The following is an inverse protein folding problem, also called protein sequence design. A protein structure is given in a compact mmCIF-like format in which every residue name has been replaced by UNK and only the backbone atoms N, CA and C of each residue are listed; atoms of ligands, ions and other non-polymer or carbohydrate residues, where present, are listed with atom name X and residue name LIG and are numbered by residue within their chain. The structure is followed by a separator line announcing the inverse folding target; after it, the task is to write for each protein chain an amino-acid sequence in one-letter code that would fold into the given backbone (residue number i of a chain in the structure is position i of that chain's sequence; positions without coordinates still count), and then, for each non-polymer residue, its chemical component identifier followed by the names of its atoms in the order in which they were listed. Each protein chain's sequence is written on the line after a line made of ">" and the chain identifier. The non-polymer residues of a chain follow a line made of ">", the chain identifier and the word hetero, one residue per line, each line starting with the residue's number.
data_IF_845914098274
#
_entry.id   IF_845914098274
#
_cell.length_a   1.000
_cell.length_b   1.000
_cell.length_c   1.000
_cell.angle_alpha   90.00
_cell.angle_beta   90.00
_cell.angle_gamma   90.00
#
_symmetry.space_group_name_H-M   'P 1'
#
loop_
_entity.id
_entity.type
_entity.pdbx_description
1 polymer ?
#
# COMPACT_ATOMS: atom_id res chain seq x y z
N UNK A 1 -38.31 0.22 -2.52
CA UNK A 1 -37.56 0.76 -3.90
C UNK A 1 -36.54 1.25 -3.68
N UNK A 2 -35.34 0.40 -3.32
CA UNK A 2 -33.73 1.34 -2.92
C UNK A 2 -32.89 1.81 -3.78
N UNK A 3 -33.18 2.87 -3.82
CA UNK A 3 -31.98 3.70 -4.85
C UNK A 3 -30.95 3.11 -5.52
N UNK A 4 -30.90 3.38 -6.35
CA UNK A 4 -29.13 3.02 -7.25
C UNK A 4 -28.02 3.53 -6.23
N UNK A 5 -28.29 4.80 -5.63
CA UNK A 5 -27.38 5.55 -5.22
C UNK A 5 -27.32 4.73 -3.52
N UNK A 6 -28.08 4.11 -3.05
CA UNK A 6 -27.97 3.52 -1.66
C UNK A 6 -27.30 2.33 -1.85
N UNK A 7 -27.24 1.53 -2.63
CA UNK A 7 -26.90 0.49 -3.11
C UNK A 7 -25.30 0.66 -3.43
N UNK A 8 -25.07 1.76 -4.43
CA UNK A 8 -23.29 2.16 -4.51
C UNK A 8 -22.69 2.42 -3.19
N UNK A 9 -23.63 3.20 -2.71
CA UNK A 9 -23.09 3.29 -1.05
C UNK A 9 -22.73 2.43 -0.27
N UNK A 10 -23.76 1.23 -0.14
CA UNK A 10 -23.69 0.02 0.30
C UNK A 10 -22.75 -0.81 0.01
N UNK A 11 -22.47 -0.98 -1.43
CA UNK A 11 -21.01 -1.66 -2.15
C UNK A 11 -19.41 -1.00 -1.57
N UNK A 12 -19.78 0.32 -2.03
CA UNK A 12 -18.54 0.94 -1.76
C UNK A 12 -17.70 0.94 -0.44
N UNK A 13 -18.98 0.57 0.87
CA UNK A 13 -18.21 0.30 2.02
C UNK A 13 -17.96 -1.32 2.83
N UNK A 14 -18.86 -2.12 1.76
CA UNK A 14 -18.38 -3.27 2.26
C UNK A 14 -16.92 -3.37 1.77
N UNK A 15 -16.70 -3.18 0.21
CA UNK A 15 -15.47 -2.97 -0.45
C UNK A 15 -14.38 -2.34 0.14
N UNK A 16 -14.59 -1.53 1.46
CA UNK A 16 -13.47 -0.58 1.91
C UNK A 16 -13.20 -1.42 3.03
N UNK A 17 -14.43 -2.42 3.89
CA UNK A 17 -14.40 -3.05 4.67
C UNK A 17 -13.35 -3.90 4.34
N UNK A 18 -13.56 -5.06 3.30
CA UNK A 18 -12.46 -5.91 2.63
C UNK A 18 -11.35 -5.36 2.64
N UNK A 19 -10.89 -4.14 1.83
CA UNK A 19 -9.81 -3.46 2.11
C UNK A 19 -8.61 -3.55 3.41
N UNK A 20 -9.49 -3.21 4.46
CA UNK A 20 -9.04 -2.81 5.59
C UNK A 20 -8.61 -4.03 6.07
N UNK A 21 -9.79 -5.20 6.19
CA UNK A 21 -9.21 -6.37 6.58
C UNK A 21 -8.19 -6.96 5.51
N UNK A 22 -8.10 -7.18 4.32
CA UNK A 22 -6.88 -7.06 4.08
C UNK A 22 -5.81 -6.86 4.09
N UNK A 23 -5.86 -5.38 4.70
CA UNK A 23 -4.50 -4.78 5.11
C UNK A 23 -4.22 -5.51 6.83
N UNK A 24 -4.93 -5.87 7.09
CA UNK A 24 -4.85 -7.03 8.74
C UNK A 24 -4.77 -8.27 8.13
N UNK A 25 -4.77 -8.71 7.72
CA UNK A 25 -3.68 -10.44 6.95
C UNK A 25 -2.73 -10.00 6.69
N UNK A 26 -2.54 -8.93 5.15
CA UNK A 26 -0.97 -8.50 5.61
C UNK A 26 -0.38 -8.50 6.46
N UNK A 27 -0.49 -7.93 7.56
CA UNK A 27 0.14 -7.22 9.15
C UNK A 27 0.58 -6.49 8.90
N UNK A 28 -0.28 -5.39 7.98
CA UNK A 28 0.30 -3.49 8.37
C UNK A 28 -0.77 -2.75 9.49
N UNK A 29 -2.10 -4.11 9.61
CA UNK A 29 -2.99 -3.13 10.83
C UNK A 29 -3.22 -4.14 11.82
N UNK A 30 -2.24 -4.27 12.83
CA UNK A 30 -2.22 -5.03 13.76
C UNK A 30 -3.47 -4.70 14.64
N UNK A 31 -4.54 -3.96 14.67
CA UNK A 31 -6.03 -3.50 15.84
C UNK A 31 -6.89 -3.60 14.79
N UNK A 32 -8.23 -4.29 15.41
CA UNK A 32 -9.26 -4.34 14.46
C UNK A 32 -10.10 -2.70 13.92
N UNK A 33 -10.06 -2.62 12.79
CA UNK A 33 -10.81 -1.21 12.46
C UNK A 33 -12.32 -2.21 11.73
N UNK A 34 -13.01 -1.39 11.69
CA UNK A 34 -14.54 -1.48 11.04
C UNK A 34 -15.22 -0.05 10.76
N UNK A 35 -15.55 -0.20 9.47
CA UNK A 35 -16.29 0.74 8.66
C UNK A 35 -18.04 0.32 9.01
N UNK A 36 -18.44 0.80 9.58
CA UNK A 36 -20.30 0.84 9.97
C UNK A 36 -20.75 2.17 9.07
N UNK A 37 -21.76 1.77 8.33
CA UNK A 37 -22.80 2.09 7.46
C UNK A 37 -23.54 3.77 8.44
N UNK A 38 -23.91 2.99 9.37
CA UNK A 38 -24.76 4.40 10.38
C UNK A 38 -23.51 5.07 11.25
N UNK A 39 -22.35 4.10 12.04
CA UNK A 39 -22.27 4.60 13.37
C UNK A 39 -20.78 5.19 12.87
N UNK A 40 -20.19 5.01 11.19
CA UNK A 40 -18.72 5.82 11.16
C UNK A 40 -17.45 4.45 11.16
N UNK A 41 -16.54 5.21 11.80
CA UNK A 41 -15.27 4.65 11.97
C UNK A 41 -15.77 4.19 13.50
N UNK A 42 -15.29 2.47 14.01
CA UNK A 42 -15.35 1.84 15.02
C UNK A 42 -13.38 1.48 15.34
N UNK A 43 -12.81 1.41 16.17
CA UNK A 43 -11.41 0.67 16.20
C UNK A 43 -11.36 0.61 17.82
N UNK A 44 -11.00 -0.72 17.55
CA UNK A 44 -10.37 -1.25 18.94
C UNK A 44 -9.28 -1.30 19.36
N UNK A 45 -9.25 -2.01 20.57
CA UNK A 45 -7.62 -2.13 20.73
C UNK A 45 -6.46 -3.18 20.48
N UNK A 46 -5.80 -2.74 20.50
CA UNK A 46 -4.19 -4.31 20.02
C UNK A 46 -4.98 -5.64 20.42
N UNK A 47 -4.88 -6.44 20.04
CA UNK A 47 -4.97 -8.02 20.46
C UNK A 47 -4.64 -9.01 19.47
N UNK A 48 -3.73 -9.67 20.73
CA UNK A 48 -2.99 -10.62 20.25
C UNK A 48 -3.49 -11.35 19.12
N UNK A 49 -5.29 -11.55 18.89
CA UNK A 49 -5.46 -12.34 17.51
C UNK A 49 -4.95 -10.99 15.98
N UNK A 50 -4.83 -10.16 16.11
CA UNK A 50 -4.68 -9.41 14.94
C UNK A 50 -2.98 -9.47 14.56
N UNK A 51 -2.10 -9.64 15.64
CA UNK A 51 -0.73 -10.18 15.43
C UNK A 51 -0.44 -11.28 15.29
N UNK A 52 -1.47 -12.57 15.01
CA UNK A 52 -1.06 -14.00 14.41
C UNK A 52 -0.84 -13.41 13.18
N UNK A 53 -1.73 -12.46 12.62
CA UNK A 53 -1.50 -12.45 10.81
C UNK A 53 0.16 -11.45 10.61
N UNK A 54 0.54 -10.46 11.36
CA UNK A 54 2.10 -10.43 11.05
C UNK A 54 2.63 -11.77 11.32
N UNK A 55 2.80 -12.21 12.59
CA UNK A 55 3.59 -13.61 13.03
C UNK A 55 3.44 -14.46 11.55
N UNK A 56 2.42 -14.70 10.82
CA UNK A 56 2.20 -15.31 9.57
C UNK A 56 3.23 -14.80 8.81
N UNK A 57 2.80 -13.54 8.39
CA UNK A 57 4.10 -12.66 7.48
C UNK A 57 5.21 -12.45 7.59
N UNK A 58 5.90 -12.72 8.63
CA UNK A 58 6.85 -12.49 9.27
C UNK A 58 7.61 -14.13 8.85
N UNK A 59 6.95 -15.14 9.27
CA UNK A 59 7.36 -17.05 8.82
C UNK A 59 6.89 -16.93 7.64
N UNK A 60 6.46 -16.28 6.25
CA UNK A 60 6.49 -16.33 4.90
C UNK A 60 7.46 -15.85 4.40
N UNK A 61 8.15 -14.47 5.61
CA UNK A 61 9.12 -14.10 4.79
C UNK A 61 10.63 -14.93 4.90
N UNK A 62 10.54 -15.47 6.03
CA UNK A 62 11.73 -16.12 6.05
C UNK A 62 11.51 -17.49 5.56
N UNK A 63 10.31 -18.29 4.93
CA UNK A 63 10.48 -19.04 4.44
C UNK A 63 10.68 -18.89 2.97
N UNK A 64 10.01 -17.85 2.47
CA UNK A 64 10.68 -17.34 1.12
C UNK A 64 12.32 -17.13 0.71
N UNK A 65 13.12 -16.72 2.29
CA UNK A 65 14.41 -16.46 2.12
C UNK A 65 15.10 -17.82 2.07
N UNK A 66 14.54 -19.05 2.82
CA UNK A 66 14.95 -20.43 3.17
C UNK A 66 14.84 -20.74 1.54
N UNK A 67 13.59 -20.92 0.94
CA UNK A 67 13.38 -21.66 -0.15
C UNK A 67 13.96 -21.25 -1.61
N UNK A 68 14.32 -19.69 -1.72
CA UNK A 68 15.19 -19.86 -2.49
C UNK A 68 16.71 -19.78 -2.11
N UNK A 69 16.83 -20.15 -0.79
CA UNK A 69 18.54 -20.09 -0.92
C UNK A 69 18.20 -21.66 -1.23
N UNK A 70 17.93 -22.86 -0.86
CA UNK A 70 17.32 -24.12 -1.93
C UNK A 70 17.40 -23.95 -2.80
N UNK A 71 17.34 -23.60 -3.36
CA UNK A 71 16.89 -23.38 -4.84
C UNK A 71 17.89 -22.22 -5.86
N UNK A 72 18.79 -22.06 -4.58
CA UNK A 72 19.49 -21.21 -5.43
C UNK A 72 20.22 -21.45 -6.92
N UNK A 73 21.36 -22.84 -6.62
CA UNK A 73 21.55 -23.52 -7.62
C UNK A 73 20.75 -23.91 -8.85
N UNK A 74 19.42 -24.48 -8.59
CA UNK A 74 18.25 -23.91 -9.91
C UNK A 74 18.04 -23.08 -10.49
N UNK A 75 17.97 -22.00 -9.52
CA UNK A 75 17.14 -20.15 -10.06
C UNK A 75 18.79 -19.83 -11.00
N UNK A 76 20.09 -20.04 -10.21
CA UNK A 76 20.88 -18.92 -10.66
C UNK A 76 22.04 -19.53 -11.87
N UNK A 77 21.63 -21.24 -11.53
CA UNK A 77 23.47 -22.38 -12.13
C UNK A 77 23.17 -21.93 -13.95
N UNK A 78 24.01 -21.96 -14.48
CA UNK A 78 23.96 -21.28 -15.67
C UNK A 78 23.46 -19.91 -16.29
N UNK A 79 23.71 -18.90 -15.12
CA UNK A 79 23.61 -18.08 -15.96
C UNK A 79 24.72 -17.14 -15.36
N UNK A 80 25.25 -16.20 -16.80
CA UNK A 80 26.20 -15.02 -16.59
C UNK A 80 26.44 -14.71 -14.92
N UNK A 81 27.96 -14.61 -14.37
CA UNK A 81 27.62 -13.72 -12.96
C UNK A 81 26.83 -12.29 -13.24
N UNK A 82 27.02 -11.75 -13.66
CA UNK A 82 26.04 -10.42 -13.87
C UNK A 82 24.65 -10.92 -13.37
N UNK A 83 24.09 -11.59 -14.40
CA UNK A 83 22.67 -11.75 -13.92
C UNK A 83 22.21 -12.49 -13.14
N UNK A 84 23.44 -13.37 -12.15
CA UNK A 84 22.99 -14.08 -11.05
C UNK A 84 23.08 -13.18 -9.93
N UNK A 85 23.91 -11.72 -9.94
CA UNK A 85 24.26 -11.23 -8.86
C UNK A 85 23.07 -9.96 -9.02
N UNK A 86 22.27 -9.57 -10.54
CA UNK A 86 21.25 -9.31 -10.62
C UNK A 86 19.99 -9.42 -10.14
N UNK A 87 19.47 -10.35 -9.74
CA UNK A 87 18.64 -11.51 -9.66
C UNK A 87 18.61 -11.70 -8.29
N UNK A 88 19.86 -12.08 -7.60
CA UNK A 88 20.25 -11.94 -6.29
C UNK A 88 19.55 -10.48 -5.58
N UNK A 89 20.30 -9.76 -5.68
CA UNK A 89 20.11 -8.31 -5.70
C UNK A 89 18.17 -8.11 -5.54
N UNK A 90 18.13 -8.31 -7.18
CA UNK A 90 15.92 -7.88 -6.59
C UNK A 90 15.67 -8.83 -5.47
N UNK A 91 16.12 -10.09 -5.57
CA UNK A 91 15.67 -10.82 -4.57
C UNK A 91 16.19 -10.04 -3.19
N UNK A 92 16.80 -10.01 -2.72
CA UNK A 92 17.33 -9.90 -1.29
C UNK A 92 16.67 -8.47 -0.85
N UNK A 93 16.68 -7.74 -2.05
CA UNK A 93 16.17 -6.10 -1.81
C UNK A 93 14.75 -5.99 -1.14
N UNK A 94 13.94 -6.83 -2.27
CA UNK A 94 12.78 -6.91 -1.80
C UNK A 94 12.47 -7.75 -0.78
N UNK A 95 12.90 -8.95 -0.15
CA UNK A 95 13.10 -9.03 1.15
C UNK A 95 13.70 -8.37 2.43
N UNK A 96 14.04 -7.55 1.97
CA UNK A 96 14.57 -6.45 3.42
C UNK A 96 13.38 -5.78 3.27
N UNK A 97 13.15 -5.16 1.79
CA UNK A 97 12.00 -4.23 1.97
C UNK A 97 10.83 -4.76 2.83
N UNK A 98 10.46 -6.03 2.35
CA UNK A 98 9.25 -6.90 3.03
C UNK A 98 9.39 -6.42 4.79
N UNK A 99 9.97 -6.98 5.14
CA UNK A 99 11.42 -6.80 6.41
C UNK A 99 10.90 -5.69 6.88
N UNK A 100 11.22 -4.84 6.59
CA UNK A 100 11.47 -3.14 7.27
C UNK A 100 10.04 -2.99 6.84
N UNK A 101 8.74 -3.17 6.01
CA UNK A 101 7.58 -2.46 6.11
C UNK A 101 6.87 -3.23 7.46
N UNK A 102 7.09 -4.70 7.70
CA UNK A 102 6.33 -5.65 8.99
C UNK A 102 7.02 -5.08 9.92
N UNK A 103 8.45 -4.54 10.00
CA UNK A 103 8.96 -3.95 11.30
C UNK A 103 8.08 -2.34 11.48
N UNK A 104 8.40 -1.80 10.66
CA UNK A 104 7.13 -0.42 10.63
C UNK A 104 6.12 -0.83 11.13
N UNK A 105 5.21 -1.68 10.29
CA UNK A 105 3.92 -2.06 10.95
C UNK A 105 4.10 -1.89 12.54
N UNK A 106 4.93 -3.03 13.08
CA UNK A 106 5.15 -3.53 14.30
C UNK A 106 5.10 -2.77 15.26
N UNK A 107 6.23 -1.32 15.56
CA UNK A 107 6.68 -0.63 15.82
C UNK A 107 5.85 0.23 16.16
N UNK A 108 5.54 0.85 14.55
CA UNK A 108 4.27 1.88 14.52
C UNK A 108 2.92 2.01 15.40
N UNK A 109 2.39 0.44 15.50
CA UNK A 109 1.14 0.26 16.06
C UNK A 109 0.61 1.70 16.49
N UNK A 110 0.85 2.13 17.66
CA UNK A 110 0.10 3.13 18.27
C UNK A 110 0.31 4.52 17.57
N UNK A 111 1.20 4.83 16.40
CA UNK A 111 0.98 5.77 15.17
C UNK A 111 0.17 5.84 14.28
N UNK A 112 -0.03 4.11 13.97
CA UNK A 112 -1.14 3.93 13.00
C UNK A 112 -2.36 4.02 13.74
N UNK A 113 -2.87 3.91 14.92
CA UNK A 113 -3.74 3.65 15.83
C UNK A 113 -4.38 5.21 15.74
N UNK A 114 -3.04 6.04 16.06
CA UNK A 114 -3.57 7.09 16.66
C UNK A 114 -4.13 7.78 15.42
N UNK A 115 -3.69 7.83 14.10
CA UNK A 115 -4.23 8.35 13.17
C UNK A 115 -5.71 8.09 12.71
N UNK A 116 -5.82 6.60 12.64
CA UNK A 116 -7.60 6.82 12.90
C UNK A 116 -8.39 6.96 13.37
N UNK A 117 -7.88 7.06 15.01
CA UNK A 117 -8.47 7.49 16.24
C UNK A 117 -8.65 9.38 15.79
N UNK A 118 -8.11 10.06 15.30
CA UNK A 118 -8.04 11.06 14.96
C UNK A 118 -8.67 11.53 13.91
N UNK A 119 -9.03 10.83 13.02
CA UNK A 119 -9.94 11.09 12.03
C UNK A 119 -11.48 10.60 12.59
N UNK A 120 -11.95 9.52 13.06
CA UNK A 120 -13.07 9.23 14.01
C UNK A 120 -13.12 10.38 14.73
N UNK A 121 -12.34 10.86 15.47
CA UNK A 121 -12.31 12.22 16.54
C UNK A 121 -13.02 12.94 15.90
N UNK A 122 -12.52 13.65 14.76
CA UNK A 122 -12.44 15.10 14.01
C UNK A 122 -13.69 14.76 13.15
N UNK A 123 -14.11 13.47 12.82
CA UNK A 123 -15.33 13.24 12.18
C UNK A 123 -16.66 13.45 13.26
N UNK A 124 -16.65 12.93 14.30
CA UNK A 124 -17.56 13.01 15.80
C UNK A 124 -17.55 14.55 15.74
N UNK A 125 -16.78 15.53 16.15
CA UNK A 125 -16.66 17.15 16.39
C UNK A 125 -17.08 17.83 15.23
N UNK A 126 -16.98 17.28 13.83
CA UNK A 126 -17.92 17.89 13.11
C UNK A 126 -19.40 17.91 12.68
N UNK A 127 -19.73 16.40 12.97
CA UNK A 127 -20.85 15.66 12.70
C UNK A 127 -20.89 14.55 11.14
N UNK A 128 -19.57 14.74 10.61
CA UNK A 128 -19.57 14.23 9.81
C UNK A 128 -19.32 12.95 9.99
N UNK A 129 -19.07 12.25 8.56
CA UNK A 129 -18.78 10.78 8.43
C UNK A 129 -17.57 9.72 8.53
N UNK A 130 -16.34 10.79 7.85
CA UNK A 130 -15.34 10.61 8.04
C UNK A 130 -14.08 12.07 7.83
N UNK A 131 -13.75 12.07 9.29
CA UNK A 131 -12.91 13.04 9.27
C UNK A 131 -13.85 14.87 8.97
N UNK A 132 -13.62 15.30 7.48
CA UNK A 132 -14.11 16.45 7.69
C UNK A 132 -14.82 15.60 6.34
N UNK A 133 -15.12 14.61 5.93
CA UNK A 133 -15.86 14.01 4.98
C UNK A 133 -16.97 13.36 4.97
N UNK A 134 -18.11 13.76 3.80
CA UNK A 134 -19.30 13.06 4.00
C UNK A 134 -19.84 11.92 3.14
N UNK A 135 -20.41 11.28 3.96
CA UNK A 135 -20.40 9.74 3.04
C UNK A 135 -20.44 10.07 1.52
N UNK A 136 -21.29 10.93 0.69
CA UNK A 136 -21.27 10.71 -0.95
C UNK A 136 -19.85 10.87 -1.42
N UNK A 137 -18.62 11.51 -1.10
CA UNK A 137 -17.31 11.91 -0.93
C UNK A 137 -16.80 10.88 -1.00
N UNK A 138 -16.94 10.49 0.14
CA UNK A 138 -15.82 9.15 0.66
C UNK A 138 -15.88 8.04 -0.30
N UNK A 139 -17.47 7.74 -0.46
CA UNK A 139 -17.87 6.77 -1.80
C UNK A 139 -16.66 7.34 -3.03
N UNK A 140 -16.74 8.31 -3.65
CA UNK A 140 -15.69 8.77 -4.52
C UNK A 140 -14.63 8.87 -4.43
N UNK A 141 -14.04 9.09 -3.24
CA UNK A 141 -12.65 8.71 -2.93
C UNK A 141 -11.87 7.16 -3.02
N UNK A 142 -13.10 6.39 -2.27
CA UNK A 142 -13.19 5.28 -2.71
C UNK A 142 -13.13 4.36 -4.10
N UNK A 143 -14.24 5.23 -4.65
CA UNK A 143 -14.15 4.57 -6.07
C UNK A 143 -12.56 4.89 -6.71
N UNK A 144 -12.06 5.76 -6.32
CA UNK A 144 -11.04 5.96 -7.49
C UNK A 144 -9.65 5.54 -6.58
N UNK A 145 -9.91 5.52 -5.17
CA UNK A 145 -8.47 4.18 -4.61
C UNK A 145 -8.50 3.26 -5.26
N UNK A 146 -10.07 2.51 -5.74
CA UNK A 146 -9.93 1.02 -5.95
C UNK A 146 -10.03 0.87 -7.65
N UNK A 147 -9.77 1.57 -8.68
CA UNK A 147 -10.00 1.91 -9.55
C UNK A 147 -8.00 1.78 -9.81
N UNK A 148 -7.76 2.97 -9.09
CA UNK A 148 -5.93 3.09 -9.17
C UNK A 148 -5.59 1.70 -8.81
N UNK A 149 -6.12 0.92 -7.43
CA UNK A 149 -5.28 -0.44 -6.88
C UNK A 149 -5.68 -1.56 -8.07
N UNK A 150 -6.81 -1.42 -8.58
CA UNK A 150 -6.72 -2.45 -9.31
C UNK A 150 -6.20 -2.72 -10.71
N UNK A 151 -6.12 -1.08 -11.01
CA UNK A 151 -4.86 -1.04 -12.59
C UNK A 151 -4.01 -1.33 -12.54
N UNK A 152 -3.15 -0.92 -10.87
CA UNK A 152 -1.90 -0.97 -10.61
C UNK A 152 -1.53 -2.72 -10.53
N UNK A 153 -2.34 -3.35 -9.72
CA UNK A 153 -1.96 -4.51 -9.47
C UNK A 153 -2.18 -5.45 -10.56
N UNK A 154 -2.88 -5.16 -11.13
CA UNK A 154 -3.21 -6.04 -12.60
C UNK A 154 -1.71 -5.58 -13.96
N UNK A 155 -1.86 -4.45 -13.82
CA UNK A 155 -0.75 -4.18 -14.24
C UNK A 155 1.00 -4.60 -14.27
N UNK A 156 1.14 -4.35 -13.02
CA UNK A 156 2.22 -5.00 -11.97
C UNK A 156 2.13 -6.77 -12.04
N UNK A 157 0.80 -7.52 -12.31
CA UNK A 157 0.58 -8.52 -11.95
C UNK A 157 1.09 -9.53 -13.53
N UNK A 158 0.79 -8.48 -14.80
CA UNK A 158 0.69 -8.97 -16.05
C UNK A 158 2.43 -8.83 -16.04
N UNK A 159 3.17 -7.86 -16.47
CA UNK A 159 4.17 -7.19 -16.98
C UNK A 159 5.14 -8.22 -15.96
N UNK A 160 5.01 -8.63 -14.90
CA UNK A 160 6.08 -9.31 -13.85
C UNK A 160 5.67 -10.56 -14.56
N UNK A 161 4.68 -11.21 -14.43
CA UNK A 161 4.55 -12.53 -15.17
C UNK A 161 5.21 -12.84 -16.52
N UNK A 162 5.08 -11.60 -17.44
CA UNK A 162 5.62 -11.95 -18.93
C UNK A 162 6.85 -11.58 -18.65
N UNK A 163 7.82 -10.84 -18.17
CA UNK A 163 8.80 -10.66 -17.73
C UNK A 163 9.95 -11.84 -17.66
N UNK A 164 9.59 -12.56 -16.24
CA UNK A 164 9.57 -13.90 -15.90
C UNK A 164 9.98 -15.12 -16.79
N UNK A 165 8.47 -14.97 -17.32
CA UNK A 165 8.34 -16.16 -18.38
C UNK A 165 8.95 -15.94 -19.89
N UNK A 166 9.66 -15.08 -20.12
CA UNK A 166 10.69 -14.52 -20.89
C UNK A 166 12.23 -14.70 -20.27
N UNK A 167 12.52 -13.96 -19.55
CA UNK A 167 13.74 -14.88 -18.41
C UNK A 167 13.78 -16.33 -18.40
N UNK A 168 13.13 -16.71 -17.79
CA UNK A 168 13.45 -17.99 -17.20
C UNK A 168 13.05 -19.18 -18.05
N UNK A 169 13.16 -19.34 -19.88
CA UNK A 169 13.05 -20.01 -20.61
C UNK A 169 12.51 -21.35 -20.71
N UNK A 170 10.92 -20.95 -20.11
CA UNK A 170 9.97 -21.73 -20.31
C UNK A 170 9.68 -22.59 -19.18
N UNK A 171 10.31 -23.43 -18.57
CA UNK A 171 10.36 -24.00 -17.72
C UNK A 171 10.05 -23.78 -16.46
N UNK A 172 10.67 -23.05 -15.70
CA UNK A 172 11.43 -22.31 -14.68
C UNK A 172 10.75 -21.11 -13.95
N UNK A 173 9.87 -20.38 -15.21
CA UNK A 173 9.14 -19.25 -15.19
C UNK A 173 8.29 -18.80 -13.64
N UNK A 174 7.85 -19.96 -13.30
CA UNK A 174 6.95 -20.32 -12.58
C UNK A 174 7.69 -19.99 -11.24
N UNK A 175 8.81 -20.52 -10.59
CA UNK A 175 9.39 -20.40 -9.90
C UNK A 175 10.24 -19.14 -9.49
N UNK A 176 10.78 -18.55 -10.68
CA UNK A 176 10.87 -17.01 -10.54
C UNK A 176 9.84 -16.31 -9.86
N UNK A 177 8.74 -16.41 -10.72
CA UNK A 177 7.41 -15.76 -10.31
C UNK A 177 6.91 -15.96 -8.98
N UNK A 178 6.73 -16.88 -8.50
CA UNK A 178 6.51 -17.27 -7.28
C UNK A 178 6.97 -16.70 -5.90
N UNK A 179 8.61 -16.77 -6.06
CA UNK A 179 9.66 -16.18 -4.93
C UNK A 179 9.46 -14.62 -5.27
N UNK A 180 9.24 -13.98 -6.40
CA UNK A 180 9.42 -12.72 -6.52
C UNK A 180 8.73 -11.92 -5.87
N UNK A 181 6.81 -12.80 -6.41
CA UNK A 181 5.48 -12.81 -6.33
C UNK A 181 5.23 -12.23 -4.97
N UNK A 182 5.41 -12.52 -3.67
CA UNK A 182 5.39 -12.29 -2.67
C UNK A 182 5.94 -11.15 -2.00
N UNK A 183 7.52 -10.84 -2.17
CA UNK A 183 8.00 -9.70 -1.39
C UNK A 183 7.59 -7.90 -2.80
N UNK A 184 7.11 -8.85 -3.94
CA UNK A 184 6.57 -7.71 -4.57
C UNK A 184 5.27 -6.85 -4.80
N UNK A 185 4.11 -8.01 -3.74
CA UNK A 185 2.42 -7.81 -3.29
C UNK A 185 2.80 -7.16 -1.98
N UNK A 186 3.87 -7.30 -1.60
CA UNK A 186 3.55 -6.73 0.45
C UNK A 186 4.35 -5.21 -0.35
N UNK A 187 5.57 -5.21 -0.70
CA UNK A 187 5.76 -3.58 -0.91
C UNK A 187 4.74 -2.79 -1.87
N UNK A 188 4.00 -3.49 -2.91
CA UNK A 188 2.90 -2.84 -3.89
C UNK A 188 1.91 -2.32 -3.11
N UNK A 189 1.28 -3.26 -1.90
CA UNK A 189 0.49 -2.70 -0.94
C UNK A 189 0.89 -2.18 0.10
N UNK A 190 1.82 -1.85 0.55
CA UNK A 190 2.19 -0.93 1.49
C UNK A 190 2.63 0.55 0.57
N UNK A 191 2.57 0.72 -0.43
CA UNK A 191 2.56 1.87 -1.72
C UNK A 191 1.03 2.48 -1.53
N UNK A 192 -0.01 1.30 -1.76
CA UNK A 192 -1.33 1.31 -2.31
C UNK A 192 -2.23 1.91 -0.58
N UNK A 193 -1.40 1.39 -0.11
CA UNK A 193 -1.84 1.71 2.06
C UNK A 193 -1.33 3.33 2.29
N UNK A 194 0.10 3.33 1.60
CA UNK A 194 -0.04 4.81 2.06
C UNK A 194 -0.65 6.05 0.80
N UNK A 195 -0.67 5.71 -0.07
CA UNK A 195 -2.05 6.26 -1.09
C UNK A 195 -3.00 6.31 -0.33
N UNK A 196 -3.36 5.59 0.06
CA UNK A 196 -5.58 5.68 0.77
C UNK A 196 -4.97 6.74 1.89
N UNK A 197 -4.55 6.58 3.03
CA UNK A 197 -4.24 7.89 3.42
C UNK A 197 -3.86 9.44 2.60
N UNK A 198 -3.45 9.15 1.89
CA UNK A 198 -2.91 10.43 1.07
C UNK A 198 -4.45 11.19 0.78
N UNK A 199 -5.17 10.31 -0.05
CA UNK A 199 -6.42 10.04 -0.87
C UNK A 199 -7.39 11.01 0.63
N UNK A 200 -7.33 10.12 1.59
CA UNK A 200 -8.51 10.67 2.62
C UNK A 200 -7.67 11.86 3.17
N UNK A 201 -6.47 12.62 3.58
CA UNK A 201 -5.67 13.66 3.53
C UNK A 201 -6.62 14.76 2.89
N UNK A 202 -5.99 14.30 1.92
CA UNK A 202 -6.41 15.25 0.14
C UNK A 202 -7.83 15.79 0.03
N UNK A 203 -8.71 14.93 0.62
CA UNK A 203 -9.71 14.99 0.80
C UNK A 203 -10.55 15.95 1.72
N UNK A 204 -10.08 15.50 3.01
CA UNK A 204 -10.24 16.39 4.38
C UNK A 204 -9.75 17.73 3.69
N UNK A 205 -8.37 18.17 3.54
CA UNK A 205 -7.99 19.34 3.43
C UNK A 205 -9.13 20.09 2.27
N UNK A 206 -9.54 19.47 1.16
CA UNK A 206 -10.19 19.98 0.11
C UNK A 206 -12.00 20.55 0.97
N UNK A 207 -12.08 19.61 2.37
CA UNK A 207 -13.44 20.37 2.76
C UNK A 207 -13.23 21.19 3.76
N UNK A 208 -12.07 21.40 4.40
CA UNK A 208 -11.64 22.61 4.96
C UNK A 208 -11.47 24.12 4.19
N UNK A 209 -10.44 23.74 3.16
CA UNK A 209 -10.74 24.70 1.99
C UNK A 209 -12.33 25.58 1.35
N UNK A 210 -13.19 24.51 1.08
CA UNK A 210 -14.37 24.90 1.21
C UNK A 210 -15.19 25.47 1.93
N UNK A 211 -14.82 25.31 3.47
CA UNK A 211 -15.17 25.65 4.65
C UNK A 211 -15.10 27.51 4.77
N UNK A 212 -13.18 27.34 4.43
CA UNK A 212 -12.34 28.65 4.70
C UNK A 212 -13.24 29.60 3.27
N UNK A 213 -13.43 29.17 2.63
CA UNK A 213 -14.01 30.42 1.02
C UNK A 213 -15.65 30.27 1.17
N UNK A 214 -16.13 29.58 2.58
CA UNK A 214 -17.53 30.16 2.56
C UNK A 214 -17.78 31.34 3.59
N UNK A 215 -16.53 31.19 4.87
CA UNK A 215 -16.00 31.92 6.02
C UNK A 215 -15.80 33.41 5.74
N UNK A 216 -14.69 33.68 4.47
CA UNK A 216 -14.04 34.45 4.04
C UNK A 216 -15.18 35.39 3.33
N UNK A 217 -16.59 35.00 2.74
CA UNK A 217 -17.83 35.71 2.23
C UNK A 217 -18.66 36.15 3.83
N UNK A 218 -18.96 35.56 4.83
CA UNK A 218 -19.49 35.77 5.80
C UNK A 218 -19.21 36.82 6.95
N UNK A 219 -17.32 36.89 7.27
CA UNK A 219 -16.61 37.63 8.02
C UNK A 219 -16.60 37.40 9.12
N UNK A 220 -17.22 36.05 9.99
CA UNK A 220 -17.32 35.20 11.09
C UNK A 220 -16.18 35.11 11.77
N UNK A 221 -15.47 35.69 12.94
CA UNK A 221 -14.17 35.74 13.49
C UNK A 221 -14.37 33.89 14.30
N UNK A 222 -15.22 33.73 14.79
CA UNK A 222 -15.48 32.78 15.81
C UNK A 222 -14.86 31.15 15.00
N UNK A 223 -15.71 31.23 13.71
CA UNK A 223 -15.49 29.95 12.94
C UNK A 223 -14.13 30.16 12.30
N UNK A 224 -13.33 30.95 11.97
CA UNK A 224 -11.98 31.05 12.07
C UNK A 224 -10.84 30.37 12.89
N UNK A 225 -11.31 30.68 14.09
CA UNK A 225 -10.52 29.92 15.14
C UNK A 225 -10.75 28.10 15.13
N UNK A 226 -12.03 27.96 15.10
CA UNK A 226 -13.14 26.59 14.57
C UNK A 226 -11.61 25.98 13.47
N UNK A 227 -11.67 26.19 12.18
CA UNK A 227 -10.75 25.76 11.15
C UNK A 227 -9.36 25.89 11.15
N UNK A 228 -8.74 26.68 12.09
CA UNK A 228 -7.18 26.85 12.32
C UNK A 228 -7.25 25.88 13.62
N UNK A 229 -8.32 25.27 14.57
CA UNK A 229 -7.74 23.59 15.30
C UNK A 229 -7.84 23.09 14.15
N UNK A 230 -9.08 22.62 13.53
CA UNK A 230 -9.19 21.47 12.74
C UNK A 230 -8.18 21.41 11.71
N UNK A 231 -7.20 22.41 11.09
CA UNK A 231 -5.95 22.48 9.96
C UNK A 231 -4.58 21.73 11.32
N UNK A 232 -4.71 22.45 12.11
CA UNK A 232 -4.00 22.12 13.16
C UNK A 232 -3.99 20.42 13.55
N UNK A 233 -5.04 19.67 13.66
CA UNK A 233 -5.02 18.06 13.87
C UNK A 233 -4.96 17.55 12.58
N UNK A 234 -5.29 18.02 11.27
CA UNK A 234 -5.08 17.56 9.98
C UNK A 234 -3.50 17.76 10.05
N UNK A 235 -3.02 18.85 10.27
CA UNK A 235 -1.23 18.47 10.43
C UNK A 235 -0.67 17.85 11.13
N UNK A 236 -1.57 17.25 12.75
CA UNK A 236 -1.06 15.88 13.33
C UNK A 236 -1.16 14.87 12.86
N UNK A 237 -2.42 14.70 12.21
CA UNK A 237 -2.19 13.59 11.31
C UNK A 237 -1.48 13.38 9.83
N UNK A 238 -0.99 14.53 9.15
CA UNK A 238 -0.10 14.16 8.17
C UNK A 238 1.10 13.94 8.68
N UNK A 239 1.69 14.50 9.77
CA UNK A 239 2.74 14.03 10.76
C UNK A 239 2.85 12.98 11.47
N UNK A 240 1.81 11.94 11.78
CA UNK A 240 2.01 10.70 11.91
C UNK A 240 1.84 9.79 10.75
N UNK A 241 1.11 9.82 9.73
CA UNK A 241 1.46 9.62 8.02
C UNK A 241 3.02 9.56 7.63
N UNK A 242 3.41 10.53 7.95
CA UNK A 242 4.53 10.97 7.54
C UNK A 242 5.97 10.28 8.39
N UNK A 243 5.71 9.97 9.20
CA UNK A 243 6.49 9.38 10.53
C UNK A 243 6.06 7.73 10.19
N UNK A 244 4.84 7.39 10.28
CA UNK A 244 4.57 6.02 9.74
C UNK A 244 5.29 5.25 8.66
N UNK A 245 5.51 5.62 7.75
CA UNK A 245 5.44 5.65 6.21
C UNK A 245 6.81 6.17 5.97
N UNK A 246 7.17 7.35 6.33
CA UNK A 246 8.48 7.83 5.79
C UNK A 246 9.92 6.73 5.22
N UNK A 247 10.13 5.65 6.47
CA UNK A 247 11.42 5.06 6.11
C UNK A 247 10.98 4.15 5.13
N UNK A 248 9.89 3.35 5.65
CA UNK A 248 9.48 2.20 4.48
C UNK A 248 9.19 2.56 3.14
N UNK A 249 8.40 3.71 3.21
CA UNK A 249 8.38 4.35 1.55
C UNK A 249 9.48 4.55 1.23
N UNK A 250 10.56 5.40 1.78
CA UNK A 250 11.99 5.55 0.95
C UNK A 250 12.46 4.34 0.59
N UNK A 251 12.50 3.45 1.48
CA UNK A 251 13.24 2.07 0.93
C UNK A 251 12.76 1.47 -0.18
N UNK A 252 11.39 1.55 0.06
CA UNK A 252 10.53 0.82 -1.56
C UNK A 252 10.46 1.89 -2.43
N UNK A 253 10.70 2.58 -2.58
CA UNK A 253 10.70 3.57 -3.38
C UNK A 253 12.84 3.56 -4.01
N UNK A 254 13.38 3.48 -3.32
CA UNK A 254 14.49 2.60 -3.60
C UNK A 254 14.88 1.67 -4.22
N UNK A 255 14.18 0.61 -4.01
CA UNK A 255 13.97 -0.79 -4.29
C UNK A 255 13.13 -0.77 -5.86
N UNK A 256 12.51 0.11 -6.01
CA UNK A 256 11.74 0.44 -7.55
C UNK A 256 12.77 1.12 -7.97
N UNK A 257 13.15 1.81 -7.69
CA UNK A 257 14.36 2.69 -8.88
C UNK A 257 15.63 0.82 -9.13
N UNK A 258 15.92 0.22 -7.98
CA UNK A 258 16.64 -0.93 -8.45
C UNK A 258 16.28 -1.74 -9.48
N UNK A 259 15.07 -2.17 -9.33
CA UNK A 259 14.20 -2.97 -10.10
C UNK A 259 13.98 -2.39 -11.28
N UNK A 260 13.93 -1.20 -11.60
CA UNK A 260 13.37 -0.58 -13.16
C UNK A 260 14.87 -0.57 -13.56
N UNK A 261 15.82 -0.27 -12.98
CA UNK A 261 17.60 -0.49 -13.52
C UNK A 261 17.32 -2.06 -14.01
N UNK A 262 17.30 -2.90 -13.17
CA UNK A 262 17.57 -4.00 -13.61
C UNK A 262 16.90 -4.47 -14.54
N UNK A 263 15.81 -4.31 -14.47
CA UNK A 263 14.74 -4.80 -15.90
C UNK A 263 15.29 -3.89 -17.25
N UNK A 264 15.95 -2.69 -16.95
CA UNK A 264 16.40 -2.20 -18.35
C UNK A 264 17.47 -3.11 -18.45
N UNK A 265 18.12 -3.25 -17.58
CA UNK A 265 19.76 -4.05 -18.25
C UNK A 265 19.22 -5.14 -18.86
N UNK A 266 18.34 -5.96 -18.35
CA UNK A 266 17.75 -7.01 -19.10
C UNK A 266 17.14 -6.85 -20.48
N UNK A 267 16.40 -5.73 -20.66
CA UNK A 267 15.76 -5.22 -21.83
C UNK A 267 17.13 -4.86 -22.76
N UNK A 268 18.19 -4.19 -22.34
CA UNK A 268 19.17 -3.94 -23.54
C UNK A 268 20.39 -5.39 -23.69
N UNK A 269 20.26 -6.13 -22.38
CA UNK A 269 21.04 -7.27 -23.02
C UNK A 269 20.32 -8.31 -23.98
N UNK A 270 19.11 -8.32 -23.92
CA UNK A 270 18.54 -8.89 -24.92
C UNK A 270 18.38 -8.70 -26.15
N UNK A 271 18.41 -7.18 -26.21
CA UNK A 271 18.75 -6.57 -27.80
C UNK A 271 20.10 -6.72 -28.40
N UNK A 272 20.92 -6.20 -27.20
CA UNK A 272 22.02 -6.51 -27.73
C UNK A 272 22.34 -7.98 -28.26
N UNK A 273 21.78 -8.93 -28.01
CA UNK A 273 22.10 -10.65 -28.30
C UNK A 273 21.52 -10.59 -29.61
N UNK A 274 20.40 -10.30 -29.71
CA UNK A 274 19.64 -10.03 -31.02
C UNK A 274 20.41 -9.62 -32.43
N UNK A 275 21.14 -8.79 -32.40
CA UNK A 275 22.32 -7.88 -32.95
C UNK A 275 23.66 -8.62 -33.36
N UNK A 276 24.07 -9.63 -32.03
CA UNK A 276 24.95 -10.29 -32.54
C UNK A 276 24.76 -12.10 -32.61
N UNK A 277 23.83 -12.04 -33.02
CA UNK A 277 23.20 -13.63 -33.45
C UNK A 277 23.83 -14.63 -32.33
N UNK A 278 23.96 -14.69 -31.51
CA UNK A 278 24.35 -15.35 -30.11
C UNK A 278 23.28 -15.65 -29.45
N UNK A 279 22.49 -16.48 -29.44
CA UNK A 279 21.47 -17.28 -28.84
C UNK A 279 22.02 -17.25 -27.13
N UNK A 280 21.73 -16.46 -26.64
CA UNK A 280 22.06 -16.55 -25.16
C UNK A 280 21.46 -17.94 -25.30
N UNK A 281 22.43 -19.21 -24.24
CA UNK A 281 21.55 -20.65 -24.32
C UNK A 281 21.51 -20.11 -22.61
#
# INVERSE_FOLDING_TARGET
>A
MVSVESMIVGVSFRAFSCVLVLFQLIGFMNFPIKLHQTTGLTIGDHRWSTSIWWIIQLALTVICGIMAKRNYDNLFNGLLLTDAMNNYFKFGLGLLTVFVTLADSWFGIETHRSIWMRYRDLATRNGTFFGLIERPQLVRVLIRFFFVFLVIIAVCAIVERQFYYDIAYGSQWHYFWTYNLYPYTISHFRHVYHLLHILLMTANVRQLQKRLSRLQQLGVAQQLEACRVIYGQLWQINEAINELFGFSQALNIACSFAQIAFDLYWIYAMLMSQDTGLKCK
#
